data_IF_524990820653
#
_entry.id   IF_524990820653
#
_cell.length_a   1.000
_cell.length_b   1.000
_cell.length_c   1.000
_cell.angle_alpha   90.00
_cell.angle_beta   90.00
_cell.angle_gamma   90.00
#
_symmetry.space_group_name_H-M   'P 1'
#
loop_
_entity.id
_entity.type
_entity.pdbx_description
1 polymer ?
#
# COMPACT_ATOMS: atom_id res chain seq x y z
N UNK A 1 2.13 -29.10 24.84
CA UNK A 1 3.10 -28.25 24.50
C UNK A 1 2.19 -26.74 24.00
N UNK A 2 1.73 -26.33 24.78
CA UNK A 2 0.66 -25.03 24.38
C UNK A 2 1.27 -24.39 23.68
N UNK A 3 0.79 -23.99 22.28
CA UNK A 3 1.62 -23.30 21.34
C UNK A 3 2.04 -21.82 21.72
N UNK A 4 2.67 -20.98 21.15
CA UNK A 4 2.67 -19.57 21.73
C UNK A 4 1.71 -19.05 20.77
N UNK A 5 1.24 -17.64 21.87
CA UNK A 5 -0.14 -17.55 21.23
C UNK A 5 0.09 -15.93 20.82
N UNK A 6 0.14 -15.24 20.27
CA UNK A 6 0.19 -13.56 19.84
C UNK A 6 -1.08 -12.78 19.94
N UNK A 7 -1.03 -12.03 20.83
CA UNK A 7 -1.83 -10.62 20.51
C UNK A 7 -1.93 -9.16 19.53
N UNK A 8 -2.22 -9.39 18.28
CA UNK A 8 -1.89 -8.64 17.30
C UNK A 8 -2.58 -7.20 17.67
N UNK A 9 -2.41 -6.13 18.29
CA UNK A 9 -2.62 -4.77 18.02
C UNK A 9 -2.41 -3.94 17.29
N UNK A 10 -3.78 -3.43 16.81
CA UNK A 10 -3.51 -2.64 15.38
C UNK A 10 -4.95 -1.50 15.10
N UNK A 11 -4.73 -0.52 14.60
CA UNK A 11 -5.85 0.56 14.03
C UNK A 11 -6.00 0.60 12.37
N UNK A 12 -5.08 -0.66 12.06
CA UNK A 12 -4.98 -0.94 10.69
C UNK A 12 -5.40 -2.35 10.25
N UNK A 13 -6.78 -2.55 10.16
CA UNK A 13 -7.17 -3.77 10.30
C UNK A 13 -8.60 -3.70 9.37
N UNK A 14 -9.01 -4.81 8.34
CA UNK A 14 -9.89 -4.85 7.60
C UNK A 14 -11.16 -4.35 8.26
N UNK A 15 -12.56 -3.96 7.43
CA UNK A 15 -13.09 -3.71 6.09
C UNK A 15 -12.18 -2.58 5.69
N UNK A 16 -11.77 -2.25 6.53
CA UNK A 16 -10.85 -0.39 6.79
C UNK A 16 -10.18 -0.91 4.96
N UNK A 17 -9.89 -0.18 4.89
CA UNK A 17 -8.96 -0.34 3.10
C UNK A 17 -8.19 0.69 2.97
N UNK A 18 -6.78 0.12 2.44
CA UNK A 18 -5.06 0.10 2.81
C UNK A 18 -4.22 -0.54 2.54
N UNK A 19 -3.16 -0.49 2.21
CA UNK A 19 -2.13 -0.93 2.03
C UNK A 19 -1.45 -1.69 3.63
N UNK A 20 -1.47 -0.73 4.68
CA UNK A 20 -1.29 -1.49 6.09
C UNK A 20 -2.16 -2.42 6.74
N UNK A 21 -3.29 -2.31 6.16
CA UNK A 21 -4.24 -3.22 6.49
C UNK A 21 -4.56 -4.33 6.04
N UNK A 22 -4.32 -4.30 4.57
CA UNK A 22 -3.55 -5.14 3.45
C UNK A 22 -2.53 -6.21 4.11
N UNK A 23 -1.47 -5.73 4.46
CA UNK A 23 -0.58 -6.16 4.81
C UNK A 23 -0.81 -6.82 6.54
N UNK A 24 -1.29 -5.87 7.33
CA UNK A 24 -1.42 -6.85 8.56
C UNK A 24 -2.38 -7.67 8.66
N UNK A 25 -3.31 -7.75 7.72
CA UNK A 25 -4.05 -9.08 7.69
C UNK A 25 -3.33 -10.03 6.91
N UNK A 26 -2.93 -10.19 5.77
CA UNK A 26 -2.05 -10.78 5.51
C UNK A 26 -0.68 -11.27 6.16
N UNK A 27 -0.59 -10.82 7.28
CA UNK A 27 0.76 -11.19 7.80
C UNK A 27 -0.22 -12.16 9.12
N UNK A 28 -1.35 -11.75 9.51
CA UNK A 28 -2.35 -12.16 10.50
C UNK A 28 -2.78 -13.38 10.06
N UNK A 29 -3.45 -13.32 9.02
CA UNK A 29 -3.67 -15.14 8.31
C UNK A 29 -2.83 -16.39 8.18
N UNK A 30 -0.91 -15.86 8.12
CA UNK A 30 -0.02 -16.62 8.33
C UNK A 30 0.60 -17.39 9.77
N UNK A 31 -0.31 -16.65 10.88
CA UNK A 31 -0.41 -17.51 12.07
C UNK A 31 -1.19 -18.65 12.06
N UNK A 32 -1.20 -19.97 12.40
CA UNK A 32 -1.97 -20.84 12.96
C UNK A 32 -3.46 -20.08 13.97
N UNK A 33 -4.46 -20.29 13.28
CA UNK A 33 -5.71 -19.61 13.43
C UNK A 33 -5.96 -19.97 15.15
N UNK A 34 -6.02 -20.79 15.68
CA UNK A 34 -5.67 -21.14 17.11
C UNK A 34 -4.96 -20.25 17.98
N UNK A 35 -3.74 -19.34 17.19
CA UNK A 35 -2.67 -18.64 18.12
C UNK A 35 -2.32 -17.24 18.13
N UNK A 36 -3.45 -16.94 16.80
CA UNK A 36 -3.56 -15.47 17.27
C UNK A 36 -4.82 -14.63 17.49
N UNK A 37 -5.04 -13.39 18.38
CA UNK A 37 -6.06 -12.86 18.57
C UNK A 37 -5.89 -11.72 18.08
N UNK A 38 -6.98 -10.36 17.51
CA UNK A 38 -6.82 -9.47 16.71
C UNK A 38 -7.19 -8.80 17.91
N UNK A 39 -6.63 -6.99 18.07
CA UNK A 39 -7.61 -6.19 19.12
C UNK A 39 -7.41 -4.79 18.13
N UNK A 40 -8.30 -4.72 17.75
CA UNK A 40 -8.18 -3.42 16.84
C UNK A 40 -9.58 -2.27 17.15
N UNK A 41 -9.46 -1.24 15.88
CA UNK A 41 -10.48 0.01 16.62
C UNK A 41 -11.99 -0.54 16.10
N UNK A 42 -12.37 0.38 16.12
CA UNK A 42 -14.47 0.01 15.54
C UNK A 42 -14.32 0.70 13.94
N UNK A 43 -14.94 -0.37 13.51
CA UNK A 43 -15.25 0.09 11.39
C UNK A 43 -16.47 -0.46 11.52
N UNK A 44 -17.03 0.55 10.84
CA UNK A 44 -18.63 0.32 10.20
C UNK A 44 -18.58 -1.09 9.24
N UNK A 45 -19.36 -1.71 9.64
CA UNK A 45 -19.68 -3.13 8.95
C UNK A 45 -18.66 -4.41 9.37
N UNK A 46 -18.21 -3.97 10.15
CA UNK A 46 -16.79 -5.00 10.21
C UNK A 46 -17.46 -6.68 10.99
N UNK A 47 -18.80 -6.57 11.64
CA UNK A 47 -19.41 -7.45 12.17
C UNK A 47 -19.24 -8.81 11.31
N UNK A 48 -19.59 -8.64 9.88
CA UNK A 48 -19.56 -10.13 8.74
C UNK A 48 -18.27 -10.05 8.64
N UNK A 49 -17.84 -8.88 8.26
CA UNK A 49 -15.95 -9.35 7.68
C UNK A 49 -15.34 -10.31 9.32
N UNK A 50 -15.51 -9.82 10.43
CA UNK A 50 -15.14 -10.29 11.12
C UNK A 50 -15.24 -12.35 11.71
N UNK A 51 -16.55 -12.17 11.48
CA UNK A 51 -17.39 -13.51 11.38
C UNK A 51 -17.15 -14.62 10.33
N UNK A 52 -15.83 -13.93 9.42
CA UNK A 52 -15.51 -14.51 8.27
C UNK A 52 -14.14 -15.42 8.67
N UNK A 53 -13.63 -14.75 9.72
CA UNK A 53 -12.18 -14.89 9.70
C UNK A 53 -11.74 -16.05 11.01
N UNK A 54 -10.62 -17.01 10.84
CA UNK A 54 -10.45 -18.37 11.60
C UNK A 54 -10.18 -18.04 13.07
N UNK A 55 -9.77 -16.68 13.21
CA UNK A 55 -9.16 -16.24 14.18
C UNK A 55 -10.20 -14.96 14.74
N UNK A 56 -10.23 -15.21 16.76
CA UNK A 56 -10.94 -14.07 17.08
C UNK A 56 -10.31 -12.48 16.60
N UNK A 57 -11.34 -11.91 16.76
CA UNK A 57 -10.99 -9.81 16.23
C UNK A 57 -11.98 -9.31 17.31
N UNK A 58 -11.52 -8.68 18.39
CA UNK A 58 -11.88 -7.59 19.29
C UNK A 58 -11.93 -6.55 18.93
N UNK A 59 -13.23 -5.42 18.24
CA UNK A 59 -13.24 -4.64 18.44
C UNK A 59 -13.42 -3.32 19.92
N UNK A 60 -12.40 -2.62 19.78
CA UNK A 60 -12.77 -1.44 20.18
C UNK A 60 -13.70 -0.30 20.12
N UNK A 61 -14.27 0.04 20.54
CA UNK A 61 -15.59 1.26 20.27
C UNK A 61 -14.94 2.10 19.66
N UNK A 62 -13.77 2.52 20.16
CA UNK A 62 -13.33 3.50 19.86
C UNK A 62 -12.67 3.48 18.37
N UNK A 63 -12.82 4.69 17.39
CA UNK A 63 -12.53 4.67 16.09
C UNK A 63 -10.79 4.77 15.74
N UNK A 64 -10.61 4.95 17.50
CA UNK A 64 -9.00 4.85 16.65
C UNK A 64 -8.14 4.22 18.46
N UNK A 65 -7.38 3.28 18.33
CA UNK A 65 -6.70 3.13 19.73
C UNK A 65 -5.77 4.09 19.79
N UNK A 66 -5.95 4.50 21.36
CA UNK A 66 -4.46 4.97 21.62
C UNK A 66 -3.92 4.21 22.61
N UNK A 67 -2.89 4.50 23.27
CA UNK A 67 -2.10 3.86 24.08
C UNK A 67 -2.42 4.98 25.65
N UNK A 68 -3.73 4.67 25.95
CA UNK A 68 -4.01 5.32 27.21
C UNK A 68 -5.02 4.44 27.86
N UNK A 69 -4.62 4.39 29.36
CA UNK A 69 -5.14 3.42 30.26
C UNK A 69 -5.88 2.39 30.11
N UNK A 70 -7.00 3.01 29.54
CA UNK A 70 -8.60 2.39 29.53
C UNK A 70 -7.79 1.02 28.18
N UNK A 71 -7.25 1.35 27.07
CA UNK A 71 -7.34 0.80 25.77
C UNK A 71 -6.15 -0.36 25.98
N UNK A 72 -5.19 0.05 26.97
CA UNK A 72 -3.54 -1.00 27.50
C UNK A 72 -4.28 -1.90 28.44
N UNK A 73 -5.23 -1.61 29.16
CA UNK A 73 -5.59 -2.58 30.15
C UNK A 73 -6.66 -3.16 29.79
N UNK A 74 -7.37 -2.91 28.66
CA UNK A 74 -8.19 -3.78 27.72
C UNK A 74 -7.43 -4.96 27.01
N UNK A 75 -6.34 -4.34 26.29
CA UNK A 75 -5.07 -5.42 25.85
C UNK A 75 -4.81 -6.54 26.52
N UNK A 76 -4.21 -5.59 27.57
CA UNK A 76 -4.00 -6.54 28.81
C UNK A 76 -4.75 -7.79 29.10
N UNK A 77 -5.94 -7.33 29.48
CA UNK A 77 -6.90 -8.60 29.69
C UNK A 77 -7.17 -9.43 28.56
N UNK A 78 -7.27 -8.79 26.95
CA UNK A 78 -7.48 -10.02 26.08
C UNK A 78 -6.21 -10.81 26.15
N UNK A 79 -4.95 -9.96 25.99
CA UNK A 79 -3.55 -11.23 26.50
C UNK A 79 -3.63 -12.07 28.00
N UNK A 80 -4.31 -11.70 29.00
CA UNK A 80 -4.76 -12.22 29.70
C UNK A 80 -5.57 -13.88 29.57
N UNK A 81 -6.66 -13.91 28.89
CA UNK A 81 -7.78 -14.24 28.70
C UNK A 81 -7.62 -15.36 27.58
N UNK A 82 -6.94 -15.00 27.03
CA UNK A 82 -6.28 -15.59 25.76
C UNK A 82 -4.76 -15.97 25.66
N UNK A 83 -4.06 -16.27 26.84
CA UNK A 83 -3.00 -16.83 27.12
C UNK A 83 -1.99 -16.23 26.33
N UNK A 84 -1.97 -15.04 25.66
CA UNK A 84 -1.19 -14.61 24.88
C UNK A 84 0.58 -14.66 25.52
N UNK A 85 1.40 -14.81 25.20
CA UNK A 85 2.60 -14.86 25.08
C UNK A 85 3.62 -13.48 24.86
N UNK A 86 2.71 -13.81 23.63
CA UNK A 86 3.78 -12.34 22.69
C UNK A 86 2.84 -11.27 22.04
N UNK A 87 3.21 -10.54 22.09
CA UNK A 87 2.16 -9.12 21.24
C UNK A 87 2.83 -8.47 20.05
N UNK A 88 2.18 -8.48 18.69
CA UNK A 88 2.67 -7.88 17.41
C UNK A 88 1.88 -6.44 17.08
N UNK A 89 2.64 -5.28 17.45
CA UNK A 89 2.00 -3.99 17.21
C UNK A 89 1.92 -3.72 15.77
N UNK A 90 0.65 -3.38 14.95
CA UNK A 90 0.64 -4.27 13.47
C UNK A 90 1.10 -2.39 13.13
N UNK A 91 1.06 -1.23 13.32
CA UNK A 91 1.53 0.04 13.47
C UNK A 91 2.50 0.33 14.77
N UNK A 92 3.71 0.47 14.42
CA UNK A 92 4.73 1.32 15.89
C UNK A 92 4.13 2.18 16.98
N UNK A 93 3.62 3.10 16.05
CA UNK A 93 3.70 4.40 16.75
C UNK A 93 2.34 4.47 16.67
N UNK A 94 1.44 4.96 17.58
CA UNK A 94 1.48 5.02 18.57
C UNK A 94 1.21 3.61 19.69
N UNK A 95 0.82 2.82 19.02
CA UNK A 95 0.41 1.66 19.82
C UNK A 95 1.70 0.91 20.87
N UNK A 96 3.05 1.03 20.07
CA UNK A 96 3.95 0.01 20.91
C UNK A 96 4.40 0.84 22.12
N UNK A 97 3.87 1.62 22.77
CA UNK A 97 4.07 2.48 23.78
C UNK A 97 3.58 1.67 24.73
N UNK A 98 2.43 0.69 25.07
CA UNK A 98 1.71 -0.03 25.31
C UNK A 98 2.51 -1.40 26.08
N UNK A 99 3.81 -1.82 25.25
CA UNK A 99 4.54 -2.93 25.24
C UNK A 99 4.98 -3.22 27.21
N UNK A 100 5.74 -1.98 27.08
CA UNK A 100 5.85 -1.78 28.49
C UNK A 100 5.48 -2.39 29.89
N UNK A 101 4.18 -1.68 29.76
CA UNK A 101 2.27 -2.10 30.56
C UNK A 101 2.14 -3.81 30.18
N UNK A 102 1.86 -3.85 28.93
CA UNK A 102 1.69 -5.61 28.48
C UNK A 102 2.53 -6.21 29.18
N UNK A 103 3.85 -6.16 29.40
CA UNK A 103 4.86 -6.84 29.65
C UNK A 103 4.22 -7.37 31.15
N UNK A 104 4.35 -6.17 32.34
CA UNK A 104 3.87 -6.14 33.20
C UNK A 104 2.59 -6.61 33.93
N UNK A 105 1.52 -6.72 33.19
CA UNK A 105 0.28 -6.48 33.73
C UNK A 105 -0.31 -7.80 32.93
N UNK A 106 0.15 -8.75 31.83
CA UNK A 106 -0.30 -9.73 31.02
C UNK A 106 0.55 -11.31 30.65
N UNK A 107 1.86 -10.69 31.10
CA UNK A 107 2.49 -12.21 30.84
C UNK A 107 3.14 -12.26 29.62
N UNK A 108 2.80 -11.38 29.05
CA UNK A 108 3.45 -10.58 27.43
C UNK A 108 5.43 -10.87 27.67
N UNK A 109 5.79 -11.78 27.44
CA UNK A 109 7.41 -11.81 27.21
C UNK A 109 7.67 -11.46 25.86
N UNK A 110 7.38 -11.16 24.78
CA UNK A 110 7.50 -10.96 23.54
C UNK A 110 7.15 -9.63 23.21
N UNK A 111 8.01 -8.83 22.52
CA UNK A 111 7.04 -7.39 21.73
C UNK A 111 7.53 -7.01 20.44
N UNK A 112 7.26 -6.84 19.27
CA UNK A 112 7.06 -6.65 17.76
C UNK A 112 6.39 -5.36 17.51
N UNK A 113 7.34 -4.57 16.86
CA UNK A 113 6.44 -3.32 16.55
C UNK A 113 6.74 -3.52 15.01
N UNK A 114 5.91 -3.10 14.17
CA UNK A 114 5.80 -3.11 12.39
C UNK A 114 6.27 -1.38 12.50
N UNK A 115 6.96 -1.31 11.42
CA UNK A 115 7.00 0.41 10.66
C UNK A 115 6.48 0.19 9.66
N UNK A 116 5.97 1.52 8.92
CA UNK A 116 5.22 1.07 7.68
C UNK A 116 5.64 2.64 6.96
N UNK A 117 6.77 3.32 7.56
CA UNK A 117 7.27 4.74 6.66
C UNK A 117 6.42 6.17 6.98
N UNK A 118 5.56 5.76 8.12
CA UNK A 118 4.87 7.05 8.61
C UNK A 118 5.44 7.33 9.72
N UNK A 119 6.29 6.46 10.24
CA UNK A 119 7.24 6.42 11.56
C UNK A 119 8.43 7.69 11.09
N UNK A 120 8.63 8.01 10.10
CA UNK A 120 9.72 8.64 9.61
C UNK A 120 9.28 10.07 9.89
N UNK A 121 8.51 10.55 9.40
CA UNK A 121 7.19 12.31 10.52
C UNK A 121 7.86 11.82 11.96
N UNK A 122 7.19 10.40 12.95
CA UNK A 122 7.95 10.56 14.46
C UNK A 122 9.26 10.65 14.30
N UNK A 123 10.17 9.90 13.36
CA UNK A 123 11.53 9.97 13.99
C UNK A 123 12.15 11.53 13.54
N UNK A 124 11.60 12.66 12.98
CA UNK A 124 11.67 14.11 12.66
C UNK A 124 11.35 15.11 13.65
N UNK A 125 10.12 14.42 14.23
CA UNK A 125 9.62 15.55 15.00
C UNK A 125 10.54 15.37 16.48
N UNK A 126 10.91 16.45 16.97
CA UNK A 126 11.52 16.04 18.41
C UNK A 126 10.84 15.26 19.80
N UNK A 127 9.27 15.56 20.21
CA UNK A 127 8.62 14.98 20.61
C UNK A 127 8.69 13.89 20.34
N UNK A 128 7.47 13.56 19.01
CA UNK A 128 7.48 12.50 18.42
C UNK A 128 8.57 11.22 18.70
N UNK A 129 9.89 11.73 18.36
CA UNK A 129 10.90 11.01 18.41
C UNK A 129 11.54 10.53 19.62
N UNK A 130 11.02 10.97 20.68
CA UNK A 130 11.20 10.76 21.75
C UNK A 130 9.89 9.38 22.35
N UNK A 131 9.28 9.81 21.63
CA UNK A 131 7.90 9.01 22.02
C UNK A 131 8.70 7.09 21.32
N UNK A 132 9.06 7.30 19.90
CA UNK A 132 9.56 6.13 19.26
C UNK A 132 11.11 5.82 19.76
N UNK A 133 12.06 6.22 20.28
CA UNK A 133 12.76 6.00 20.90
C UNK A 133 12.20 4.99 22.10
N UNK A 134 11.24 5.76 23.16
CA UNK A 134 10.52 4.43 24.18
C UNK A 134 9.72 3.06 23.41
N UNK A 135 9.46 3.50 22.30
CA UNK A 135 8.63 2.23 22.04
C UNK A 135 10.58 1.15 21.21
N UNK A 136 10.88 1.65 20.51
CA UNK A 136 12.57 0.70 20.35
C UNK A 136 12.86 0.15 22.02
N UNK A 137 13.11 0.91 22.76
CA UNK A 137 13.65 0.58 24.52
C UNK A 137 12.47 -0.51 24.99
N UNK A 138 11.07 -1.06 24.52
CA UNK A 138 10.39 -1.62 25.50
C UNK A 138 9.94 -2.72 24.25
N UNK A 139 10.35 -2.83 23.50
CA UNK A 139 10.21 -4.15 22.40
C UNK A 139 11.42 -4.53 22.02
N UNK A 140 10.79 -6.02 22.05
CA UNK A 140 12.11 -7.31 21.15
C UNK A 140 12.75 -6.58 19.83
N UNK A 141 12.04 -6.70 18.77
CA UNK A 141 12.39 -5.97 17.90
C UNK A 141 11.21 -5.06 17.14
N UNK A 142 11.78 -4.20 16.14
CA UNK A 142 11.12 -3.13 15.32
C UNK A 142 11.28 -3.37 13.90
N UNK A 143 10.47 -3.77 13.02
CA UNK A 143 10.29 -4.09 11.76
C UNK A 143 10.81 -2.85 10.88
N UNK A 144 10.89 -2.89 9.74
CA UNK A 144 11.06 -1.50 8.87
C UNK A 144 11.19 -2.22 7.33
N UNK A 145 10.57 -1.55 6.56
CA UNK A 145 10.09 -1.51 5.25
C UNK A 145 11.07 -1.83 3.89
N UNK A 146 11.95 -1.10 4.12
CA UNK A 146 13.03 -0.84 2.87
C UNK A 146 14.09 0.33 4.00
N UNK A 147 15.59 0.15 3.20
CA UNK A 147 16.85 0.94 3.49
C UNK A 147 16.21 2.99 3.80
N UNK A 148 15.38 3.07 2.86
CA UNK A 148 15.08 4.25 3.12
C UNK A 148 14.14 4.93 4.13
N UNK A 149 13.59 4.18 4.61
CA UNK A 149 12.76 4.67 6.04
C UNK A 149 13.31 3.71 7.23
N UNK A 150 14.51 2.95 7.30
CA UNK A 150 15.19 1.99 8.34
C UNK A 150 16.09 3.70 8.74
N UNK A 151 17.17 3.96 7.94
CA UNK A 151 18.03 5.26 8.34
C UNK A 151 17.25 6.30 9.55
N UNK A 152 16.08 7.18 9.32
CA UNK A 152 16.07 7.95 9.95
C UNK A 152 15.40 7.06 11.29
N UNK A 153 14.68 5.96 11.15
CA UNK A 153 13.96 5.38 12.41
C UNK A 153 15.13 4.69 13.39
N UNK A 154 16.04 3.94 12.88
CA UNK A 154 17.16 3.86 13.67
C UNK A 154 17.44 4.65 14.29
N UNK A 155 18.08 5.70 13.94
CA UNK A 155 18.12 7.07 13.81
C UNK A 155 17.80 7.61 15.39
N UNK A 156 16.94 7.63 15.17
CA UNK A 156 15.20 8.10 16.44
C UNK A 156 15.28 6.76 17.72
N UNK A 157 15.15 5.38 16.92
CA UNK A 157 15.32 4.39 18.12
C UNK A 157 16.21 4.24 19.02
N UNK A 158 17.70 4.79 18.58
CA UNK A 158 18.91 4.54 19.09
C UNK A 158 19.99 3.43 19.24
N UNK A 159 20.61 3.30 19.47
CA UNK A 159 21.98 1.90 18.81
C UNK A 159 21.36 0.63 19.23
N UNK A 160 21.18 0.50 20.50
CA UNK A 160 20.58 -0.64 20.80
C UNK A 160 19.35 -1.13 20.10
N UNK A 161 17.97 -0.32 20.09
CA UNK A 161 16.82 -0.79 19.39
C UNK A 161 17.56 -1.25 17.17
N UNK A 162 18.19 -0.40 16.78
CA UNK A 162 18.24 -0.05 16.10
C UNK A 162 19.41 -1.60 15.37
N UNK A 163 20.14 -2.31 16.52
CA UNK A 163 20.40 -3.17 15.79
C UNK A 163 19.61 -4.22 16.16
N UNK A 164 18.60 -4.48 16.65
CA UNK A 164 17.39 -5.37 16.74
C UNK A 164 16.40 -4.94 15.88
N UNK A 165 16.80 -4.23 14.92
CA UNK A 165 15.49 -3.98 13.64
C UNK A 165 15.72 -5.16 12.41
N UNK A 166 14.82 -5.39 12.03
CA UNK A 166 14.43 -6.73 10.87
C UNK A 166 13.82 -5.90 9.77
N UNK A 167 13.96 -6.19 8.71
CA UNK A 167 13.55 -6.43 7.54
C UNK A 167 12.46 -6.88 7.50
N UNK A 168 11.03 -6.11 7.07
CA UNK A 168 9.70 -7.26 6.98
C UNK A 168 9.04 -6.41 5.88
N UNK A 169 9.62 -6.84 4.37
CA UNK A 169 8.55 -5.90 3.47
C UNK A 169 7.81 -6.30 2.96
N UNK A 170 6.53 -6.20 2.71
CA UNK A 170 5.19 -6.64 2.59
C UNK A 170 5.52 -7.31 1.23
N UNK A 171 4.97 -8.36 1.21
CA UNK A 171 4.91 -9.00 -0.30
C UNK A 171 3.31 -9.17 -1.03
N UNK A 172 3.55 -9.50 -2.28
CA UNK A 172 2.34 -9.78 -3.26
C UNK A 172 2.17 -11.40 -3.15
N UNK A 173 1.02 -11.71 -3.80
CA UNK A 173 0.53 -13.07 -3.91
C UNK A 173 0.86 -13.06 -5.42
N UNK A 174 1.75 -13.57 -6.25
CA UNK A 174 1.77 -13.19 -7.68
C UNK A 174 0.57 -14.60 -8.71
N UNK A 175 0.38 -15.45 -8.18
CA UNK A 175 -0.83 -16.18 -8.86
C UNK A 175 -1.84 -15.25 -8.66
N UNK A 176 -2.30 -14.36 -7.46
CA UNK A 176 -3.84 -13.78 -7.84
C UNK A 176 -3.67 -12.25 -8.39
N UNK A 177 -2.52 -12.14 -8.89
CA UNK A 177 -2.29 -10.85 -9.93
C UNK A 177 -1.80 -11.37 -11.24
N UNK A 178 -1.68 -12.71 -11.34
CA UNK A 178 -1.06 -13.29 -12.89
C UNK A 178 -2.05 -12.70 -14.15
N UNK A 179 -1.43 -12.58 -14.99
CA UNK A 179 -2.04 -11.98 -16.55
C UNK A 179 -1.65 -13.41 -17.39
N UNK A 180 -2.48 -14.06 -17.67
CA UNK A 180 -1.74 -14.67 -19.03
C UNK A 180 -0.95 -14.14 -20.47
N UNK A 181 -0.17 -14.67 -20.35
CA UNK A 181 0.83 -14.42 -21.27
C UNK A 181 -0.15 -14.18 -22.68
N UNK A 182 -0.33 -13.03 -22.92
CA UNK A 182 -1.22 -12.89 -24.61
C UNK A 182 -2.60 -12.31 -24.28
N UNK A 183 -2.98 -12.32 -23.06
CA UNK A 183 -4.13 -11.90 -22.35
C UNK A 183 -4.38 -10.57 -23.24
N UNK A 184 -3.44 -9.53 -22.78
CA UNK A 184 -3.52 -8.28 -23.03
C UNK A 184 -4.35 -8.20 -24.82
N UNK A 185 -2.80 -8.36 -25.04
CA UNK A 185 -3.53 -8.27 -26.70
C UNK A 185 -4.85 -9.14 -27.08
N UNK A 186 -5.37 -10.39 -26.64
CA UNK A 186 -6.27 -10.84 -26.98
C UNK A 186 -8.01 -10.16 -26.54
N UNK A 187 -7.82 -8.92 -25.35
CA UNK A 187 -8.58 -8.20 -24.88
C UNK A 187 -8.80 -7.58 -26.06
N UNK A 188 -7.46 -6.59 -26.20
CA UNK A 188 -7.57 -5.60 -27.13
C UNK A 188 -8.37 -5.42 -28.70
N UNK A 189 -7.95 -6.82 -29.33
CA UNK A 189 -8.35 -6.94 -30.39
C UNK A 189 -9.63 -7.65 -30.60
N UNK A 190 -9.90 -8.15 -29.23
CA UNK A 190 -11.64 -8.43 -29.41
C UNK A 190 -12.16 -7.22 -29.15
N UNK A 191 -12.06 -6.20 -28.40
CA UNK A 191 -12.35 -5.31 -28.04
C UNK A 191 -13.39 -4.08 -29.51
N UNK A 192 -12.17 -5.03 -30.83
CA UNK A 192 -11.92 -4.28 -32.00
C UNK A 192 -13.67 -4.93 -32.91
N UNK A 193 -13.46 -6.25 -32.70
CA UNK A 193 -13.85 -7.31 -33.53
C UNK A 193 -15.80 -7.71 -33.18
N UNK A 194 -16.36 -6.85 -31.87
CA UNK A 194 -17.59 -7.49 -31.48
C UNK A 194 -17.70 -8.76 -30.88
N UNK A 195 -16.92 -9.64 -30.31
CA UNK A 195 -16.67 -10.89 -30.11
C UNK A 195 -17.11 -11.39 -28.49
N UNK A 196 -17.40 -12.87 -28.66
CA UNK A 196 -18.18 -13.54 -27.50
C UNK A 196 -17.36 -13.45 -25.50
N UNK A 197 -18.66 -13.29 -24.92
CA UNK A 197 -18.61 -13.02 -23.51
C UNK A 197 -17.99 -13.77 -22.81
N UNK A 198 -16.78 -14.61 -23.10
CA UNK A 198 -16.03 -14.93 -21.91
C UNK A 198 -14.75 -14.62 -21.67
N UNK A 199 -14.25 -13.48 -22.45
CA UNK A 199 -12.94 -13.05 -22.16
C UNK A 199 -12.70 -11.42 -22.27
N UNK A 200 -14.09 -10.78 -21.95
CA UNK A 200 -13.81 -9.40 -21.82
C UNK A 200 -13.73 -8.91 -20.50
N UNK A 201 -12.26 -7.88 -20.24
CA UNK A 201 -11.94 -7.36 -19.10
C UNK A 201 -13.41 -6.65 -19.29
N UNK A 202 -13.82 -6.58 -17.30
CA UNK A 202 -14.92 -6.49 -17.53
C UNK A 202 -14.63 -4.85 -16.62
N UNK A 203 -13.50 -4.41 -16.76
CA UNK A 203 -12.72 -2.87 -15.94
C UNK A 203 -12.91 -2.14 -17.39
N UNK A 204 -12.66 -2.85 -18.21
CA UNK A 204 -12.77 -2.20 -19.77
C UNK A 204 -13.93 -1.83 -20.48
N UNK A 205 -14.84 -2.48 -20.16
CA UNK A 205 -16.04 -2.81 -20.45
C UNK A 205 -17.01 -1.61 -19.47
N UNK A 206 -16.56 -1.93 -18.38
CA UNK A 206 -17.23 -0.54 -17.22
C UNK A 206 -16.47 0.88 -17.56
N UNK A 207 -15.53 0.83 -17.70
CA UNK A 207 -15.41 2.61 -18.04
C UNK A 207 -14.85 2.72 -19.82
N UNK A 208 -15.44 2.26 -20.52
CA UNK A 208 -15.59 2.45 -21.86
C UNK A 208 -14.25 2.76 -22.40
N UNK A 209 -13.66 1.93 -21.95
CA UNK A 209 -12.18 2.14 -22.21
C UNK A 209 -11.56 1.35 -23.91
N UNK A 210 -12.09 0.53 -24.43
CA UNK A 210 -12.58 -0.32 -25.26
C UNK A 210 -10.89 -0.80 -25.63
N UNK A 211 -10.03 -0.49 -26.40
CA UNK A 211 -8.50 -1.02 -27.28
C UNK A 211 -8.06 -0.26 -26.75
N UNK A 212 -8.02 1.02 -26.15
CA UNK A 212 -7.47 2.51 -26.26
C UNK A 212 -5.86 2.34 -24.79
N UNK A 213 -5.20 2.27 -25.09
CA UNK A 213 -3.85 2.12 -24.06
C UNK A 213 -4.47 3.07 -22.77
N UNK A 214 -4.05 1.96 -22.09
CA UNK A 214 -4.24 2.50 -20.40
C UNK A 214 -2.92 2.94 -19.34
N UNK A 215 -2.97 3.67 -18.68
CA UNK A 215 -1.93 4.04 -17.56
C UNK A 215 -2.65 4.08 -16.24
N UNK A 216 -2.51 3.24 -15.72
CA UNK A 216 -3.54 2.43 -14.32
C UNK A 216 -2.37 3.67 -13.64
N UNK A 217 -2.95 4.35 -12.36
CA UNK A 217 -2.87 4.77 -10.79
C UNK A 217 -3.43 4.07 -9.93
N UNK A 218 -3.36 2.91 -8.89
CA UNK A 218 -3.90 2.68 -7.94
C UNK A 218 -3.20 3.16 -6.69
N UNK A 219 -3.90 4.16 -5.98
CA UNK A 219 -3.44 4.71 -4.73
C UNK A 219 -4.73 5.40 -4.07
N UNK A 220 -4.55 5.53 -3.32
CA UNK A 220 -5.34 7.17 -1.84
C UNK A 220 -5.09 7.90 -3.05
N UNK A 221 -5.80 9.06 -2.68
CA UNK A 221 -5.58 10.33 -4.00
C UNK A 221 -5.39 11.41 -2.33
N UNK A 222 -4.41 11.71 -2.78
CA UNK A 222 -3.41 12.27 -2.08
C UNK A 222 -2.41 13.01 -2.70
N UNK A 223 -1.91 14.11 -2.65
CA UNK A 223 -0.82 14.80 -3.26
C UNK A 223 0.04 14.06 -3.66
N UNK A 224 1.12 13.52 -2.39
CA UNK A 224 2.47 12.55 -2.20
C UNK A 224 2.19 11.41 -3.83
N UNK A 225 0.94 11.33 -3.54
CA UNK A 225 1.32 10.36 -5.01
C UNK A 225 1.47 9.90 -6.23
N UNK A 226 1.29 11.85 -6.48
CA UNK A 226 1.68 12.12 -7.68
C UNK A 226 0.51 12.45 -9.05
N UNK A 227 -1.10 12.29 -8.60
CA UNK A 227 -1.83 11.75 -9.83
C UNK A 227 -1.91 13.35 -10.27
N UNK A 228 -1.81 14.34 -9.67
CA UNK A 228 -1.62 16.04 -10.68
C UNK A 228 -0.26 15.81 -11.52
N UNK A 229 0.41 15.12 -11.06
CA UNK A 229 1.75 14.71 -11.92
C UNK A 229 1.64 14.18 -13.48
N UNK A 230 0.65 13.03 -13.47
CA UNK A 230 0.17 12.34 -14.09
C UNK A 230 -0.64 12.86 -15.26
N UNK A 231 -1.59 13.74 -14.43
CA UNK A 231 -2.84 14.58 -15.04
C UNK A 231 -2.11 15.54 -15.73
N UNK A 232 -1.02 16.69 -15.50
CA UNK A 232 -0.49 17.48 -16.09
C UNK A 232 0.75 16.87 -17.26
N UNK A 233 1.05 15.94 -17.20
CA UNK A 233 2.19 15.28 -17.95
C UNK A 233 0.92 14.24 -19.22
N UNK A 234 -0.14 14.16 -19.19
CA UNK A 234 -1.08 13.88 -20.39
C UNK A 234 -1.48 14.82 -21.40
N UNK A 235 -1.34 15.89 -21.13
CA UNK A 235 -1.56 16.66 -22.57
C UNK A 235 -0.27 16.20 -23.51
N UNK A 236 0.99 16.25 -22.95
CA UNK A 236 1.93 15.64 -23.38
C UNK A 236 2.02 14.52 -24.05
N UNK A 237 1.39 13.52 -23.20
CA UNK A 237 1.03 11.96 -23.61
C UNK A 237 -0.11 11.70 -25.10
N UNK A 238 -0.54 12.67 -24.91
CA UNK A 238 -1.59 12.62 -26.14
C UNK A 238 -1.61 13.29 -27.10
N UNK A 239 -0.73 14.04 -27.51
CA UNK A 239 -0.14 14.56 -28.54
C UNK A 239 0.83 13.47 -29.39
N UNK A 240 1.35 12.46 -28.73
CA UNK A 240 2.35 11.49 -29.02
C UNK A 240 1.02 10.12 -29.45
N UNK A 241 0.20 9.75 -28.14
CA UNK A 241 -0.36 8.78 -28.28
C UNK A 241 -1.84 9.51 -28.04
N UNK A 242 -2.68 9.72 -29.11
CA UNK A 242 -3.72 10.15 -28.84
C UNK A 242 -5.32 9.58 -28.01
N UNK A 243 -5.04 8.27 -28.34
CA UNK A 243 -6.18 7.67 -27.76
C UNK A 243 -5.53 7.10 -25.83
N UNK A 244 -4.64 7.67 -25.41
CA UNK A 244 -4.08 7.11 -23.93
C UNK A 244 -5.40 7.41 -23.04
N UNK A 245 -5.55 6.85 -22.25
CA UNK A 245 -5.97 6.71 -21.15
C UNK A 245 -5.79 7.01 -19.65
N UNK A 246 -5.79 7.74 -18.51
CA UNK A 246 -5.81 7.69 -17.37
C UNK A 246 -6.59 7.14 -16.54
N UNK A 247 -6.08 5.54 -15.35
CA UNK A 247 -7.42 5.05 -14.86
C UNK A 247 -6.88 5.42 -13.86
N UNK A 248 -7.57 6.30 -13.14
CA UNK A 248 -7.09 6.58 -11.16
C UNK A 248 -8.37 5.76 -10.53
N UNK A 249 -7.61 4.63 -10.00
CA UNK A 249 -8.20 4.09 -8.84
C UNK A 249 -7.60 4.40 -7.38
N UNK A 250 -8.86 4.60 -6.66
CA UNK A 250 -9.12 5.25 -5.13
C UNK A 250 -9.73 6.12 -4.95
N UNK A 251 -9.67 6.27 -3.65
CA UNK A 251 -10.32 7.58 -3.21
C UNK A 251 -9.54 8.33 -2.26
N UNK A 252 -9.76 9.34 -2.08
CA UNK A 252 -9.17 10.44 -0.67
C UNK A 252 -9.56 11.89 -1.26
N UNK A 253 -9.05 12.76 0.06
CA UNK A 253 -9.31 14.31 -0.37
C UNK A 253 -8.88 15.07 -1.46
N UNK A 254 -8.01 14.42 -2.34
CA UNK A 254 -7.50 15.46 -3.40
C UNK A 254 -9.00 14.95 -4.62
N UNK A 255 -9.35 14.23 -4.59
CA UNK A 255 -10.32 13.26 -6.03
C UNK A 255 -11.06 14.89 -6.57
N UNK A 256 -11.26 15.96 -5.56
CA UNK A 256 -12.13 16.96 -6.09
C UNK A 256 -11.26 18.06 -6.94
N UNK A 257 -9.85 18.00 -6.66
CA UNK A 257 -8.91 19.15 -7.22
C UNK A 257 -8.28 18.28 -8.10
N UNK A 258 -8.35 17.04 -8.46
CA UNK A 258 -7.50 16.10 -9.37
C UNK A 258 -8.70 16.38 -10.64
N UNK A 259 -10.26 15.81 -9.94
CA UNK A 259 -11.11 16.46 -11.80
C UNK A 259 -11.02 18.19 -12.03
N UNK A 260 -10.96 19.14 -11.31
CA UNK A 260 -10.56 20.16 -11.83
C UNK A 260 -9.42 20.16 -12.45
N UNK A 261 -8.25 20.20 -11.84
CA UNK A 261 -7.14 19.80 -13.26
C UNK A 261 -6.84 18.85 -14.52
N UNK A 262 -7.76 17.94 -14.28
CA UNK A 262 -7.91 17.26 -15.71
C UNK A 262 -9.15 18.46 -16.68
N UNK A 263 -10.34 19.32 -16.03
CA UNK A 263 -10.49 20.05 -16.78
C UNK A 263 -10.02 21.31 -16.91
N UNK A 264 -8.98 22.10 -16.23
CA UNK A 264 -8.39 22.98 -16.38
C UNK A 264 -7.00 22.72 -17.51
N UNK A 265 -6.61 21.54 -17.60
CA UNK A 265 -5.50 21.14 -18.56
C UNK A 265 -6.36 20.36 -19.95
N UNK A 266 -7.50 20.54 -20.26
CA UNK A 266 -8.17 20.11 -21.36
C UNK A 266 -8.39 18.02 -21.41
N UNK A 267 -7.98 18.06 -20.68
CA UNK A 267 -7.97 16.42 -20.94
C UNK A 267 -8.66 15.37 -19.70
N UNK A 268 -9.88 15.88 -19.57
CA UNK A 268 -11.15 15.49 -18.80
C UNK A 268 -11.66 14.12 -19.30
N UNK A 269 -11.96 14.00 -20.52
CA UNK A 269 -11.92 13.16 -21.43
C UNK A 269 -11.44 11.89 -21.06
N UNK A 270 -9.58 12.01 -21.48
CA UNK A 270 -8.70 11.06 -21.04
C UNK A 270 -8.50 10.22 -19.70
N UNK A 271 -9.49 11.32 -18.50
CA UNK A 271 -9.20 11.02 -17.32
C UNK A 271 -10.41 9.94 -16.55
N UNK A 272 -10.46 8.86 -16.43
CA UNK A 272 -11.47 8.07 -15.43
C UNK A 272 -11.00 8.15 -14.16
N UNK A 273 -11.49 9.05 -12.87
CA UNK A 273 -11.88 8.68 -11.63
C UNK A 273 -12.83 7.49 -10.99
N UNK A 274 -12.12 6.36 -10.71
CA UNK A 274 -13.34 5.10 -10.54
C UNK A 274 -13.32 4.87 -9.10
N UNK A 275 -12.85 5.73 -8.47
CA UNK A 275 -13.22 5.58 -6.95
C UNK A 275 -12.50 4.12 -6.73
N UNK A 276 -12.92 4.39 -5.31
CA UNK A 276 -11.90 3.31 -4.29
C UNK A 276 -12.99 1.73 -4.88
N UNK A 277 -11.77 0.51 -4.87
CA UNK A 277 -12.43 -0.53 -5.32
C UNK A 277 -11.74 -1.33 -4.20
N UNK A 278 -12.32 -2.63 -3.78
CA UNK A 278 -11.81 -3.50 -3.06
C UNK A 278 -11.06 -4.39 -3.40
N UNK A 279 -9.82 -4.48 -2.47
CA UNK A 279 -8.61 -5.59 -2.87
C UNK A 279 -8.75 -6.41 -3.71
N UNK A 280 -9.68 -7.46 -3.94
CA UNK A 280 -10.03 -8.65 -4.48
C UNK A 280 -10.63 -7.83 -6.57
N UNK A 281 -11.01 -7.16 -6.59
CA UNK A 281 -11.34 -6.53 -8.05
C UNK A 281 -9.68 -5.97 -8.27
N UNK A 282 -8.70 -5.53 -7.67
CA UNK A 282 -7.60 -5.33 -8.26
C UNK A 282 -7.45 -5.72 -9.51
N UNK A 283 -7.16 -7.18 -9.19
CA UNK A 283 -6.13 -7.56 -10.16
C UNK A 283 -6.88 -7.48 -11.58
N UNK A 284 -8.11 -7.64 -12.31
CA UNK A 284 -8.85 -7.00 -13.25
C UNK A 284 -8.44 -5.94 -13.67
N UNK A 285 -8.07 -5.04 -12.51
CA UNK A 285 -7.94 -3.40 -13.00
C UNK A 285 -5.93 -3.46 -13.69
N UNK A 286 -6.03 -4.14 -13.22
CA UNK A 286 -3.97 -4.63 -13.65
C UNK A 286 -3.97 -4.92 -14.64
N UNK A 287 -4.58 -6.15 -14.78
CA UNK A 287 -5.16 -6.83 -16.08
C UNK A 287 -5.41 -5.58 -17.33
N UNK A 288 -6.35 -4.47 -17.11
CA UNK A 288 -6.80 -3.93 -17.59
C UNK A 288 -6.17 -2.89 -18.31
N UNK A 289 -5.17 -2.55 -17.69
CA UNK A 289 -3.46 -1.73 -17.79
C UNK A 289 -2.73 -2.08 -19.08
N UNK A 290 -1.60 -1.11 -19.38
CA UNK A 290 -1.00 -1.12 -19.81
C UNK A 290 0.86 -1.01 -19.33
N UNK A 291 0.42 0.09 -18.62
CA UNK A 291 1.21 0.66 -17.81
C UNK A 291 1.23 0.99 -16.50
N UNK A 292 1.55 0.96 -15.26
CA UNK A 292 1.33 1.17 -14.10
C UNK A 292 2.43 2.44 -13.67
N UNK A 293 1.91 3.51 -13.53
CA UNK A 293 2.52 4.86 -12.77
C UNK A 293 1.88 5.31 -11.71
N UNK A 294 2.86 5.63 -10.71
CA UNK A 294 2.75 6.57 -9.53
C UNK A 294 3.57 7.17 -8.96
N UNK A 295 3.73 8.23 -10.14
CA UNK A 295 5.26 9.27 -9.64
C UNK A 295 4.98 10.04 -8.38
N UNK A 296 5.09 9.00 -7.36
CA UNK A 296 4.89 9.85 -6.13
C UNK A 296 6.16 10.40 -5.31
N UNK A 297 6.11 11.18 -4.62
CA UNK A 297 6.89 12.76 -4.10
C UNK A 297 7.04 12.67 -2.46
N UNK A 298 8.19 12.76 -2.21
CA UNK A 298 8.18 13.22 -0.95
C UNK A 298 8.07 15.08 -0.46
N UNK A 299 7.23 15.12 0.46
CA UNK A 299 6.57 16.06 0.45
C UNK A 299 7.28 16.70 1.98
N UNK A 300 6.75 18.06 2.69
CA UNK A 300 7.07 18.17 3.98
C UNK A 300 8.11 18.38 4.10
N UNK A 301 9.35 18.85 3.55
CA UNK A 301 10.48 18.23 3.79
C UNK A 301 10.88 16.82 4.60
N UNK A 302 10.45 16.07 3.78
CA UNK A 302 10.66 14.66 4.15
C UNK A 302 9.83 14.10 5.16
N UNK A 303 8.57 14.63 5.61
CA UNK A 303 7.91 14.50 6.59
C UNK A 303 6.70 13.67 5.96
N UNK A 304 6.36 13.87 4.90
CA UNK A 304 5.48 12.65 3.97
C UNK A 304 6.19 11.91 2.88
N UNK A 305 6.41 10.88 3.30
CA UNK A 305 7.32 10.04 2.29
C UNK A 305 6.30 8.75 1.75
N UNK A 306 6.58 7.78 1.13
CA UNK A 306 5.81 6.76 0.47
C UNK A 306 6.53 5.49 1.64
N UNK A 307 6.04 4.56 1.46
CA UNK A 307 6.17 3.52 2.77
C UNK A 307 7.25 2.99 2.09
N UNK A 308 6.11 2.20 0.87
CA UNK A 308 7.29 1.08 -0.21
C UNK A 308 6.50 1.41 -1.41
N UNK A 309 5.31 1.13 -1.15
CA UNK A 309 4.11 1.22 -2.38
C UNK A 309 3.89 0.12 -3.02
N UNK A 310 3.52 -0.82 -2.65
CA UNK A 310 2.92 -2.81 -2.56
C UNK A 310 2.13 -2.82 -3.78
N UNK A 311 1.44 -1.85 -4.40
CA UNK A 311 1.05 -1.18 -5.37
C UNK A 311 1.84 -1.54 -6.57
N UNK A 312 2.61 -0.94 -6.79
CA UNK A 312 4.14 -1.21 -7.94
C UNK A 312 4.52 -3.04 -7.51
N UNK A 313 4.46 -3.60 -6.60
CA UNK A 313 4.66 -5.02 -6.41
C UNK A 313 3.35 -6.06 -7.20
N UNK A 314 2.16 -5.22 -6.79
CA UNK A 314 1.43 -5.76 -7.67
C UNK A 314 1.00 -5.86 -9.01
N UNK A 315 1.28 -4.19 -9.40
CA UNK A 315 1.44 -4.09 -10.59
C UNK A 315 2.52 -5.09 -11.49
N UNK A 316 3.62 -5.30 -11.10
CA UNK A 316 4.70 -6.03 -11.55
C UNK A 316 4.53 -7.37 -11.67
N UNK A 317 3.43 -8.49 -10.33
CA UNK A 317 3.37 -9.48 -10.41
C UNK A 317 1.95 -9.58 -11.70
N UNK A 318 1.24 -8.41 -12.10
CA UNK A 318 0.74 -8.54 -12.93
C UNK A 318 1.37 -8.50 -14.00
N UNK A 319 2.34 -8.15 -14.70
CA UNK A 319 3.65 -8.25 -15.84
C UNK A 319 3.26 -7.08 -16.32
N UNK A 320 3.40 -5.88 -15.85
CA UNK A 320 3.41 -4.35 -16.11
C UNK A 320 4.75 -4.02 -15.76
N UNK A 321 5.29 -2.99 -16.82
CA UNK A 321 6.11 -1.83 -16.55
C UNK A 321 5.68 -0.85 -15.80
N UNK A 322 6.31 -0.55 -14.32
CA UNK A 322 5.82 0.32 -13.47
C UNK A 322 6.93 1.90 -13.77
N UNK A 323 6.03 2.75 -13.50
CA UNK A 323 6.55 4.49 -13.62
C UNK A 323 6.81 4.75 -11.63
N UNK A 324 7.64 4.60 -11.04
CA UNK A 324 7.83 5.21 -9.78
C UNK A 324 8.60 5.68 -9.46
N UNK A 325 7.85 6.96 -8.54
CA UNK A 325 8.46 8.11 -7.92
C UNK A 325 9.65 8.04 -7.12
N UNK A 326 10.42 8.74 -7.12
CA UNK A 326 11.97 8.60 -5.85
C UNK A 326 10.87 9.51 -5.03
N UNK A 327 10.43 8.56 -3.72
CA UNK A 327 9.89 8.55 -2.68
C UNK A 327 10.06 7.52 -1.74
N UNK A 328 10.84 7.71 -0.70
CA UNK A 328 10.53 6.89 0.31
C UNK A 328 11.45 5.77 -0.18
N UNK A 329 10.50 4.54 0.22
CA UNK A 329 10.85 3.30 0.04
C UNK A 329 10.36 2.82 -1.25
N UNK A 330 9.65 3.53 -2.35
CA UNK A 330 9.52 3.08 -3.32
C UNK A 330 10.37 3.06 -4.56
N UNK A 331 11.82 3.23 -4.81
CA UNK A 331 13.13 3.32 -5.14
C UNK A 331 13.10 1.53 -5.01
N UNK A 332 12.88 0.93 -3.95
CA UNK A 332 13.14 -0.54 -3.74
C UNK A 332 12.28 -1.61 -4.64
N UNK A 333 11.05 -1.04 -5.09
CA UNK A 333 10.04 -1.99 -5.92
C UNK A 333 10.55 -2.37 -7.77
N UNK A 334 11.44 -0.98 -7.85
CA UNK A 334 11.59 -1.47 -9.60
C UNK A 334 13.32 -1.33 -9.66
N UNK A 335 13.49 -1.90 -10.61
CA UNK A 335 15.18 -1.90 -11.03
C UNK A 335 15.12 -0.89 -12.40
N UNK A 336 15.40 0.00 -12.26
CA UNK A 336 15.70 0.99 -13.14
C UNK A 336 15.83 0.65 -14.36
N UNK A 337 14.99 1.19 -15.48
CA UNK A 337 15.58 0.41 -16.73
C UNK A 337 15.31 -1.10 -17.21
N UNK A 338 15.09 -2.01 -16.42
CA UNK A 338 15.03 -3.46 -16.01
C UNK A 338 13.51 -3.69 -16.19
N UNK A 339 12.76 -2.70 -15.14
CA UNK A 339 11.32 -3.58 -14.30
C UNK A 339 10.35 -2.55 -14.53
N UNK A 340 11.22 -1.38 -15.00
CA UNK A 340 10.37 -0.43 -14.69
C UNK A 340 11.47 0.86 -15.05
N UNK A 341 10.51 2.36 -14.78
CA UNK A 341 11.20 3.30 -14.61
C UNK A 341 11.27 4.15 -13.01
N UNK A 342 12.53 4.92 -12.90
CA UNK A 342 12.15 5.27 -11.69
C UNK A 342 12.53 6.85 -12.14
N UNK A 343 11.49 8.00 -11.76
CA UNK A 343 11.55 9.50 -12.00
C UNK A 343 10.86 10.64 -11.36
N UNK A 344 11.81 11.69 -10.73
CA UNK A 344 11.19 12.72 -9.76
C UNK A 344 9.61 12.65 -10.07
N UNK A 345 8.70 12.45 -8.97
CA UNK A 345 7.45 12.48 -9.14
C UNK A 345 7.17 14.15 -9.45
N UNK A 346 7.84 15.04 -9.27
CA UNK A 346 8.00 16.64 -9.32
C UNK A 346 8.09 16.78 -11.44
N UNK A 347 8.59 16.18 -11.67
CA UNK A 347 8.93 16.16 -13.43
C UNK A 347 8.32 15.99 -14.18
N UNK A 348 7.31 16.87 -14.16
CA UNK A 348 6.00 16.25 -15.54
C UNK A 348 6.41 15.98 -17.10
N UNK A 349 7.89 17.01 -17.71
CA UNK A 349 8.30 16.20 -18.82
C UNK A 349 9.23 14.89 -18.52
N UNK A 350 9.95 14.79 -18.02
CA UNK A 350 10.41 13.63 -17.85
C UNK A 350 9.49 12.75 -17.32
N UNK A 351 8.00 12.62 -16.45
CA UNK A 351 6.80 11.55 -16.61
C UNK A 351 6.43 11.53 -17.75
N UNK A 352 5.85 12.19 -18.43
CA UNK A 352 5.80 12.58 -20.00
C UNK A 352 6.33 11.03 -21.18
N UNK A 353 7.37 11.52 -20.93
CA UNK A 353 8.42 11.14 -21.62
C UNK A 353 8.47 9.28 -21.91
N UNK A 354 8.50 9.23 -20.40
CA UNK A 354 8.53 7.65 -19.96
C UNK A 354 7.01 7.04 -20.46
N UNK A 355 6.36 7.71 -20.04
CA UNK A 355 4.82 7.11 -20.45
C UNK A 355 4.73 7.41 -22.06
N UNK A 356 5.01 8.14 -22.53
CA UNK A 356 4.88 8.07 -24.22
C UNK A 356 5.85 6.95 -24.73
N UNK A 357 7.39 6.50 -24.16
CA UNK A 357 8.08 5.50 -24.49
C UNK A 357 7.09 4.03 -24.69
N UNK A 358 6.91 3.88 -23.30
CA UNK A 358 6.23 2.51 -22.71
C UNK A 358 5.01 2.60 -23.58
N UNK A 359 4.08 3.58 -23.54
CA UNK A 359 2.91 3.49 -24.95
C UNK A 359 3.21 3.10 -26.48
N UNK A 360 4.32 3.53 -26.76
CA UNK A 360 4.59 3.34 -28.12
C UNK A 360 5.06 2.18 -28.28
N UNK A 361 5.91 1.49 -27.60
CA UNK A 361 6.94 0.42 -27.86
C UNK A 361 6.41 -0.48 -26.69
N UNK A 362 5.47 -1.11 -27.34
CA UNK A 362 4.12 -2.49 -26.21
C UNK A 362 5.52 -3.17 -26.29
N UNK A 363 6.27 -4.19 -27.48
CA UNK A 363 7.06 -5.33 -27.22
C UNK A 363 7.77 -4.91 -26.11
N UNK A 364 8.75 -3.45 -25.82
CA UNK A 364 9.86 -3.55 -24.77
C UNK A 364 8.56 -3.02 -23.49
N UNK A 365 7.58 -2.62 -23.59
CA UNK A 365 6.91 -2.30 -22.48
C UNK A 365 6.78 -4.02 -21.71
N UNK A 366 6.02 -4.90 -22.56
CA UNK A 366 5.76 -6.24 -22.01
C UNK A 366 6.79 -6.75 -21.57
N UNK A 367 8.01 -7.23 -22.32
CA UNK A 367 9.62 -7.29 -22.32
C UNK A 367 9.86 -6.84 -20.86
N UNK A 368 9.70 -5.62 -20.27
CA UNK A 368 9.94 -4.82 -19.09
C UNK A 368 9.10 -5.22 -18.21
N UNK A 369 7.91 -5.83 -18.10
CA UNK A 369 6.95 -6.09 -17.29
C UNK A 369 7.03 -7.72 -16.64
N UNK A 370 7.68 -8.66 -17.93
CA UNK A 370 7.52 -9.95 -17.59
C UNK A 370 8.59 -10.12 -16.52
N UNK A 371 10.20 -9.35 -16.45
CA UNK A 371 10.91 -9.31 -15.86
C UNK A 371 10.77 -8.93 -14.33
#
# INVERSE_FOLDING_TARGET
MTGRRTLVVTNDFPPRQGGIETFVRAMTDRFPADSVVVYTSAEPGAAAHDAALPYPVVRDPARTLLPVPRVTARAAGLARRHGCDSVWFGAAAPLGLMAGRLRRESGVRRAVATTHGHEVWWARTPGARALLRRIGERTDAVTYLGAATRAPIAAALGPAAARRMVRLAPGVDPEAFAVRPGAREAVRERACDGAQPGTRNRVRERYGLGARPVILCAARLVPRKGQDTLIRALPAVLRSVPDAVLLLTGDGPYARTLRRLAADTGVADAVVLAGGRPHPEMPEHYAAADVFAMPCRTRRGGLEVEGLGIVFLEAAAAGLPVLVGDSGGAPDTVRDGETGHLVDGRDTAAVAERLVALLRDRAAAAAMGEK
#
